data_IF_365259878427
#
_entry.id   IF_365259878427
#
_cell.length_a   1.000
_cell.length_b   1.000
_cell.length_c   1.000
_cell.angle_alpha   90.00
_cell.angle_beta   90.00
_cell.angle_gamma   90.00
#
_symmetry.space_group_name_H-M   'P 1'
#
loop_
_entity.id
_entity.type
_entity.pdbx_description
1 polymer ?
#
# COMPACT_ATOMS: atom_id res chain seq x y z
N UNK A 1 6.65 29.37 3.40
CA UNK A 1 5.07 30.28 3.54
C UNK A 1 4.58 29.48 4.50
N UNK A 2 4.46 29.49 5.44
CA UNK A 2 3.45 28.38 6.26
C UNK A 2 1.74 28.83 6.26
N UNK A 3 0.96 27.40 6.57
CA UNK A 3 -0.18 27.27 6.56
C UNK A 3 -0.49 26.50 8.16
N UNK A 4 -1.77 27.20 8.38
CA UNK A 4 -2.38 26.64 9.45
C UNK A 4 -4.05 25.99 9.59
N UNK A 5 -3.78 25.08 9.22
CA UNK A 5 -5.22 24.06 9.30
C UNK A 5 -5.66 23.43 10.41
N UNK A 6 -6.70 24.36 11.12
CA UNK A 6 -7.58 24.22 11.86
C UNK A 6 -9.10 23.94 12.15
N UNK A 7 -9.75 24.04 12.92
CA UNK A 7 -11.21 23.51 13.20
C UNK A 7 -11.22 21.98 12.85
N UNK A 8 -10.22 21.51 13.23
CA UNK A 8 -10.24 20.09 12.99
C UNK A 8 -11.22 19.37 14.28
N UNK A 9 -11.87 18.48 14.37
CA UNK A 9 -12.78 17.85 15.43
C UNK A 9 -11.85 17.08 15.90
N UNK A 10 -11.66 16.07 14.81
CA UNK A 10 -10.30 14.80 15.75
C UNK A 10 -9.30 14.81 14.68
N UNK A 11 -8.02 14.63 15.17
CA UNK A 11 -6.72 14.51 14.44
C UNK A 11 -6.25 12.92 15.22
N UNK A 12 -5.85 12.41 13.98
CA UNK A 12 -5.29 11.55 14.70
C UNK A 12 -3.85 11.77 13.93
N UNK A 13 -2.76 11.67 15.05
CA UNK A 13 -1.37 12.00 14.85
C UNK A 13 -0.46 10.43 14.44
N UNK A 14 -0.84 9.48 15.16
CA UNK A 14 0.09 8.06 15.00
C UNK A 14 1.19 8.55 15.81
N UNK A 15 1.43 9.15 16.71
CA UNK A 15 2.49 9.28 17.66
C UNK A 15 1.59 8.96 19.38
N UNK A 16 1.68 8.15 20.10
CA UNK A 16 1.39 8.22 21.11
C UNK A 16 2.05 8.63 22.43
N UNK A 17 3.18 9.58 22.14
CA UNK A 17 3.49 10.70 22.96
C UNK A 17 2.40 11.57 22.60
N UNK A 18 1.78 11.56 21.88
CA UNK A 18 0.76 13.29 21.45
C UNK A 18 -0.79 12.55 22.01
N UNK A 19 -1.59 13.19 22.60
CA UNK A 19 -3.48 13.03 22.51
C UNK A 19 -3.21 12.23 23.71
N UNK A 20 -4.18 11.33 23.10
CA UNK A 20 -4.89 10.33 24.07
C UNK A 20 -3.96 8.99 24.53
N UNK A 21 -2.72 9.27 24.49
CA UNK A 21 -2.13 8.00 24.56
C UNK A 21 -2.36 6.89 23.83
N UNK A 22 -2.87 6.62 23.01
CA UNK A 22 -3.02 5.27 22.18
C UNK A 22 -2.05 5.16 21.19
N UNK A 23 -1.97 4.39 19.97
CA UNK A 23 -1.47 4.01 18.72
C UNK A 23 -1.95 4.93 17.82
N UNK A 24 -2.77 5.78 17.88
CA UNK A 24 -3.47 6.93 17.23
C UNK A 24 -3.15 8.24 17.36
N UNK A 25 -2.73 8.40 18.57
CA UNK A 25 -2.12 9.91 19.40
C UNK A 25 -3.25 10.49 18.89
N UNK A 26 -4.89 10.47 19.55
CA UNK A 26 -5.97 11.40 18.88
C UNK A 26 -5.92 12.27 19.78
N UNK A 27 -6.40 13.53 19.10
CA UNK A 27 -6.73 14.81 19.74
C UNK A 27 -7.98 15.38 19.05
N UNK A 28 -8.93 16.48 20.29
CA UNK A 28 -10.01 16.45 19.58
C UNK A 28 -9.82 18.39 19.83
N UNK A 29 -10.65 18.98 19.23
CA UNK A 29 -10.78 20.32 18.67
C UNK A 29 -9.08 20.97 18.29
N UNK A 30 -8.54 20.16 17.74
CA UNK A 30 -6.91 20.33 17.33
C UNK A 30 -6.68 20.79 15.49
N UNK A 31 -4.93 21.50 16.19
CA UNK A 31 -4.70 22.08 14.96
C UNK A 31 -3.33 21.58 14.63
N UNK A 32 -3.27 21.93 13.31
CA UNK A 32 -1.52 21.69 12.57
C UNK A 32 -0.83 22.76 11.71
N UNK A 33 0.11 22.98 12.06
CA UNK A 33 1.21 24.18 11.06
C UNK A 33 1.72 23.49 10.43
N UNK A 34 1.74 24.12 9.28
CA UNK A 34 2.32 23.08 8.13
C UNK A 34 3.71 24.36 7.32
N UNK A 35 4.94 23.97 7.38
CA UNK A 35 5.57 24.94 6.77
C UNK A 35 6.57 23.80 5.74
N UNK A 36 7.07 24.60 4.69
CA UNK A 36 8.09 24.10 3.77
C UNK A 36 7.56 22.80 2.81
N UNK A 37 6.65 22.04 3.38
CA UNK A 37 6.11 20.64 2.94
C UNK A 37 5.88 20.10 4.39
N UNK A 38 5.96 20.44 5.23
CA UNK A 38 6.58 19.84 6.53
C UNK A 38 5.37 20.01 7.89
N UNK A 39 5.23 19.08 8.52
CA UNK A 39 4.55 19.68 9.72
C UNK A 39 5.46 20.30 10.87
N UNK A 40 5.02 22.06 11.10
CA UNK A 40 6.16 22.44 11.89
C UNK A 40 5.40 22.71 13.64
N UNK A 41 4.07 22.26 13.40
CA UNK A 41 3.17 22.27 14.68
C UNK A 41 2.63 21.03 14.66
N UNK A 42 1.51 20.57 15.97
CA UNK A 42 0.62 20.11 16.12
C UNK A 42 0.25 19.93 17.51
N UNK A 43 -0.89 20.25 18.10
CA UNK A 43 -1.70 20.28 18.75
C UNK A 43 -2.82 20.83 19.16
N UNK A 44 -3.41 21.29 20.56
CA UNK A 44 -4.85 21.81 20.90
C UNK A 44 -5.06 23.18 19.65
N UNK A 45 -5.86 23.48 19.36
CA UNK A 45 -6.72 24.72 18.20
C UNK A 45 -5.96 26.26 19.16
N UNK A 46 -6.07 25.60 20.56
CA UNK A 46 -6.20 27.07 21.14
C UNK A 46 -4.59 27.29 21.79
N UNK A 47 -3.97 26.59 21.32
CA UNK A 47 -2.54 27.01 21.41
C UNK A 47 -1.76 26.67 19.98
N UNK A 48 -2.51 27.01 18.96
CA UNK A 48 -2.01 26.99 17.13
C UNK A 48 -1.14 28.61 17.26
N UNK A 49 0.22 28.19 16.92
CA UNK A 49 0.87 29.33 16.16
C UNK A 49 0.25 29.99 15.45
N UNK A 50 0.78 31.07 15.08
CA UNK A 50 0.13 32.12 13.91
C UNK A 50 1.29 31.49 12.81
N UNK A 51 -0.02 31.45 11.54
CA UNK A 51 0.58 30.95 10.13
C UNK A 51 0.39 32.22 9.05
N UNK A 52 1.26 32.30 7.87
CA UNK A 52 0.88 33.42 6.85
C UNK A 52 -1.00 33.03 6.61
N UNK A 53 -1.06 31.81 6.19
CA UNK A 53 -2.16 31.54 5.71
C UNK A 53 -3.38 30.69 6.80
N UNK A 54 -4.48 30.44 6.50
CA UNK A 54 -5.39 29.84 7.55
C UNK A 54 -6.42 28.90 6.59
N UNK A 55 -6.68 27.44 7.18
CA UNK A 55 -7.56 26.92 6.37
C UNK A 55 -8.32 26.45 7.47
N UNK A 56 -9.86 26.18 7.23
CA UNK A 56 -10.76 25.99 8.26
C UNK A 56 -11.07 24.33 7.99
N UNK A 57 -11.10 23.32 8.69
CA UNK A 57 -11.71 22.08 8.34
C UNK A 57 -12.79 21.83 9.08
N UNK A 58 -13.45 22.69 9.78
CA UNK A 58 -15.36 22.83 9.85
C UNK A 58 -15.51 21.87 10.49
N UNK A 59 -14.69 21.18 11.47
CA UNK A 59 -14.99 20.15 12.83
C UNK A 59 -14.90 18.45 11.97
N UNK A 60 -14.44 18.61 10.55
CA UNK A 60 -13.76 16.97 9.98
C UNK A 60 -12.58 16.94 10.92
N UNK A 61 -13.08 15.19 10.93
CA UNK A 61 -11.48 14.11 11.07
C UNK A 61 -10.40 14.69 10.14
N UNK A 62 -9.18 14.34 10.27
CA UNK A 62 -8.12 14.15 10.00
C UNK A 62 -6.68 13.25 9.88
N UNK A 63 -6.91 12.82 9.45
CA UNK A 63 -5.70 11.71 9.53
C UNK A 63 -4.68 11.50 8.64
N UNK A 64 -3.03 10.76 8.85
CA UNK A 64 -1.87 10.99 7.90
C UNK A 64 -2.66 10.01 6.59
N UNK A 65 -1.96 10.65 5.66
CA UNK A 65 -2.60 10.33 4.26
C UNK A 65 -2.05 8.53 4.60
N UNK A 66 -2.96 7.93 3.64
CA UNK A 66 -2.86 6.26 3.61
C UNK A 66 -1.32 6.09 2.86
N UNK A 67 -0.66 4.85 3.59
CA UNK A 67 0.24 4.45 2.39
C UNK A 67 -0.11 3.39 2.30
N UNK A 68 0.06 2.96 0.94
CA UNK A 68 -0.64 1.77 0.24
C UNK A 68 0.83 1.20 -0.36
N UNK A 69 1.27 0.63 0.69
CA UNK A 69 2.27 -0.27 0.56
C UNK A 69 2.38 -1.04 -0.31
N UNK A 70 1.65 -2.32 -1.19
CA UNK A 70 1.51 -3.10 -2.15
C UNK A 70 0.52 -3.25 -3.09
N UNK A 71 0.82 -2.65 -4.49
CA UNK A 71 0.29 -2.66 -5.87
C UNK A 71 0.49 -2.71 -6.63
N UNK A 72 -0.10 -3.78 -8.05
CA UNK A 72 0.12 -4.31 -9.48
C UNK A 72 -0.23 -3.43 -10.72
N UNK A 73 0.59 -1.72 -10.50
CA UNK A 73 -0.67 -0.78 -11.31
C UNK A 73 -0.55 -0.97 -12.85
N UNK A 74 0.72 -1.51 -13.56
CA UNK A 74 1.48 -1.34 -14.87
C UNK A 74 1.02 -2.68 -14.99
N UNK A 75 -0.18 -2.68 -16.07
CA UNK A 75 -0.85 -3.26 -16.53
C UNK A 75 -1.67 -3.25 -17.70
N UNK A 76 -1.73 -3.88 -18.48
CA UNK A 76 -3.29 -3.63 -19.68
C UNK A 76 -4.12 -4.82 -19.80
N UNK A 77 -5.34 -4.12 -20.54
CA UNK A 77 -6.72 -5.45 -20.17
C UNK A 77 -7.51 -5.47 -19.12
N UNK A 78 -7.67 -6.27 -18.75
CA UNK A 78 -8.74 -6.34 -18.37
C UNK A 78 -9.48 -8.11 -17.72
N UNK A 79 -9.60 -8.61 -16.57
CA UNK A 79 -10.03 -9.48 -16.26
C UNK A 79 -11.35 -9.96 -15.28
N UNK A 80 -12.39 -8.74 -16.13
CA UNK A 80 -13.51 -8.80 -15.51
C UNK A 80 -14.71 -10.00 -15.94
N UNK A 81 -13.91 -10.69 -17.22
CA UNK A 81 -14.56 -12.38 -17.80
C UNK A 81 -14.09 -13.48 -16.63
N UNK A 82 -12.82 -13.46 -16.61
CA UNK A 82 -12.80 -14.32 -15.12
C UNK A 82 -13.46 -13.64 -14.09
N UNK A 83 -13.64 -12.83 -13.18
CA UNK A 83 -14.07 -12.49 -12.09
C UNK A 83 -15.22 -13.11 -12.43
N UNK A 84 -16.16 -12.26 -13.34
CA UNK A 84 -17.63 -13.12 -13.33
C UNK A 84 -17.71 -14.33 -12.93
N UNK A 85 -17.14 -15.16 -14.18
CA UNK A 85 -17.14 -16.74 -14.05
C UNK A 85 -16.71 -16.88 -12.68
N UNK A 86 -15.89 -16.76 -11.95
CA UNK A 86 -15.87 -17.11 -10.53
C UNK A 86 -16.58 -17.05 -9.67
N UNK A 87 -16.96 -15.86 -9.39
CA UNK A 87 -18.70 -15.24 -8.96
C UNK A 87 -19.44 -15.99 -9.37
N UNK A 88 -19.20 -16.55 -10.32
CA UNK A 88 -20.99 -17.04 -10.99
C UNK A 88 -20.84 -18.78 -10.49
N UNK A 89 -19.63 -19.24 -9.97
CA UNK A 89 -19.58 -20.61 -10.11
C UNK A 89 -19.28 -21.57 -10.99
N UNK A 90 -18.34 -20.61 -12.16
CA UNK A 90 -18.31 -21.55 -13.61
C UNK A 90 -16.23 -21.49 -12.90
N UNK A 91 -16.77 -23.13 -13.97
CA UNK A 91 -14.68 -23.19 -13.71
C UNK A 91 -14.82 -22.02 -15.01
N UNK A 92 -13.24 -21.70 -15.05
CA UNK A 92 -12.61 -20.47 -15.65
C UNK A 92 -11.40 -20.52 -16.15
N UNK A 93 -11.07 -21.20 -17.43
CA UNK A 93 -9.77 -21.74 -17.23
C UNK A 93 -8.97 -20.54 -18.70
N UNK A 94 -9.57 -19.62 -18.28
CA UNK A 94 -9.09 -18.31 -19.65
C UNK A 94 -7.95 -17.64 -19.19
N UNK A 95 -6.79 -17.96 -18.90
CA UNK A 95 -5.58 -17.73 -19.06
C UNK A 95 -5.06 -17.40 -17.67
N UNK A 96 -5.45 -16.87 -16.78
CA UNK A 96 -5.62 -15.89 -15.33
C UNK A 96 -4.50 -15.01 -16.14
N UNK A 97 -3.26 -15.28 -14.82
CA UNK A 97 -2.32 -14.09 -15.03
C UNK A 97 -1.56 -13.64 -16.71
N UNK A 98 -2.04 -15.16 -17.16
CA UNK A 98 -1.39 -15.28 -18.90
C UNK A 98 -1.78 -14.06 -19.83
N UNK A 99 -3.19 -13.97 -19.38
CA UNK A 99 -4.10 -13.11 -20.08
C UNK A 99 -3.83 -11.50 -19.80
N UNK A 100 -3.25 -11.25 -18.66
CA UNK A 100 -2.55 -9.80 -18.18
C UNK A 100 -1.59 -9.49 -18.98
N UNK A 101 -0.39 -10.38 -18.81
CA UNK A 101 0.94 -10.89 -19.05
C UNK A 101 0.75 -10.67 -21.05
N UNK A 102 0.21 -11.42 -21.92
CA UNK A 102 -0.07 -11.05 -22.78
C UNK A 102 -0.52 -9.51 -23.26
N UNK A 103 -1.83 -9.09 -23.14
CA UNK A 103 -2.32 -7.71 -22.65
C UNK A 103 -1.10 -6.84 -22.63
N UNK A 104 -0.19 -6.92 -21.53
CA UNK A 104 0.46 -6.05 -20.98
C UNK A 104 2.15 -5.61 -22.02
N UNK A 105 2.49 -6.75 -22.56
CA UNK A 105 3.39 -6.99 -23.49
C UNK A 105 2.98 -6.47 -24.77
N UNK A 106 1.61 -6.47 -25.25
CA UNK A 106 1.29 -5.68 -26.56
C UNK A 106 1.08 -4.34 -26.33
N UNK A 107 0.66 -3.93 -25.25
CA UNK A 107 0.03 -2.60 -24.52
C UNK A 107 1.57 -2.04 -24.91
N UNK A 108 1.34 -0.51 -25.65
CA UNK A 108 2.29 0.83 -25.66
C UNK A 108 2.86 1.30 -24.29
N UNK A 109 3.89 2.32 -24.12
CA UNK A 109 4.62 2.56 -23.33
C UNK A 109 3.29 3.71 -22.68
N UNK A 110 2.70 4.67 -23.09
CA UNK A 110 1.28 5.30 -23.37
C UNK A 110 0.41 5.07 -22.37
N UNK A 111 -0.12 3.10 -23.42
CA UNK A 111 -1.42 2.85 -22.59
C UNK A 111 -0.98 2.46 -21.21
N UNK A 112 0.09 1.72 -20.90
CA UNK A 112 0.30 1.79 -19.34
C UNK A 112 0.56 2.96 -19.16
N UNK A 113 1.19 3.92 -19.06
CA UNK A 113 1.42 5.19 -18.70
C UNK A 113 0.07 5.26 -18.04
N UNK A 114 -0.81 5.83 -19.30
CA UNK A 114 -2.45 6.41 -18.83
C UNK A 114 -3.09 5.75 -18.06
N UNK A 115 -3.19 4.20 -18.01
CA UNK A 115 -4.10 3.25 -17.32
C UNK A 115 -2.99 3.42 -15.90
N UNK A 116 -2.00 4.09 -15.74
CA UNK A 116 -1.42 3.70 -13.72
C UNK A 116 -1.88 5.46 -13.98
N UNK A 117 -1.65 6.34 -14.59
CA UNK A 117 -2.41 7.89 -14.22
C UNK A 117 -3.78 7.83 -13.56
N UNK A 118 -4.57 7.05 -14.32
CA UNK A 118 -5.55 6.78 -14.10
C UNK A 118 -6.02 6.65 -12.37
N UNK A 119 -5.24 5.13 -12.20
CA UNK A 119 -5.30 4.28 -10.59
C UNK A 119 -4.75 5.30 -9.74
N UNK A 120 -3.58 6.00 -10.27
CA UNK A 120 -2.96 7.04 -9.53
C UNK A 120 -3.80 8.30 -8.92
N UNK A 121 -4.50 8.64 -9.67
CA UNK A 121 -5.28 9.46 -9.58
C UNK A 121 -6.66 8.87 -8.53
N UNK A 122 -7.56 8.13 -8.83
CA UNK A 122 -8.38 6.93 -7.81
C UNK A 122 -7.87 7.05 -6.82
N UNK A 123 -6.61 5.99 -6.68
CA UNK A 123 -5.96 5.90 -4.86
C UNK A 123 -5.61 7.64 -4.40
N UNK A 124 -5.47 8.54 -5.44
CA UNK A 124 -4.53 10.26 -4.69
C UNK A 124 -6.37 11.05 -4.03
N UNK A 125 -7.63 10.42 -4.96
CA UNK A 125 -8.39 10.69 -4.55
C UNK A 125 -9.43 10.29 -3.77
N UNK A 126 -8.56 8.89 -3.14
CA UNK A 126 -9.16 7.96 -1.79
C UNK A 126 -8.45 8.34 -0.76
N UNK A 127 -7.48 9.11 -1.16
CA UNK A 127 -6.26 9.26 -0.02
C UNK A 127 -5.05 8.88 0.35
N UNK A 128 -4.64 8.14 -0.50
CA UNK A 128 -3.23 7.57 -0.64
C UNK A 128 -2.49 8.61 -0.88
N UNK A 129 -1.24 9.15 -0.30
CA UNK A 129 -0.56 10.06 -0.59
C UNK A 129 0.89 9.77 -0.89
N UNK A 130 0.97 8.23 -0.68
CA UNK A 130 2.47 7.36 -0.54
C UNK A 130 1.72 6.09 -0.87
N UNK A 131 2.50 5.58 -1.90
CA UNK A 131 2.03 4.10 -3.19
C UNK A 131 3.29 3.24 -3.63
N UNK A 132 3.63 2.17 -3.58
CA UNK A 132 4.25 1.03 -4.27
C UNK A 132 3.27 0.67 -5.32
N UNK A 133 4.97 0.34 -6.01
CA UNK A 133 3.90 -0.74 -7.49
C UNK A 133 5.12 -1.67 -8.45
N UNK A 134 4.33 -2.80 -8.45
CA UNK A 134 5.74 -3.60 -8.74
C UNK A 134 5.12 -3.77 -10.38
N UNK A 135 6.36 -4.42 -11.21
CA UNK A 135 6.27 -5.20 -12.40
C UNK A 135 5.51 -6.38 -12.15
N UNK A 136 6.03 -7.47 -13.13
CA UNK A 136 5.73 -9.04 -12.87
C UNK A 136 4.39 -9.07 -13.94
N UNK A 137 4.27 -8.12 -14.91
CA UNK A 137 3.60 -8.50 -15.51
C UNK A 137 4.06 -8.35 -17.27
N UNK A 138 5.30 -8.42 -16.90
CA UNK A 138 5.71 -8.47 -18.59
C UNK A 138 7.05 -9.89 -18.56
N UNK A 139 7.46 -10.44 -17.32
CA UNK A 139 7.58 -11.85 -17.50
C UNK A 139 9.18 -12.01 -18.34
N UNK A 140 9.78 -11.32 -18.44
CA UNK A 140 11.15 -10.73 -19.83
C UNK A 140 11.80 -9.68 -19.80
N UNK A 141 12.50 -9.74 -19.94
CA UNK A 141 13.60 -8.48 -19.49
C UNK A 141 13.42 -7.22 -20.20
N UNK A 142 12.71 -7.68 -21.30
CA UNK A 142 12.52 -6.00 -22.13
C UNK A 142 11.26 -5.36 -21.46
N UNK A 143 10.27 -6.16 -21.14
CA UNK A 143 8.60 -5.55 -20.66
C UNK A 143 8.59 -5.47 -18.54
N UNK A 144 10.07 -6.32 -17.75
CA UNK A 144 9.84 -5.83 -17.06
C UNK A 144 10.85 -4.40 -16.82
N UNK A 145 11.42 -4.04 -17.44
CA UNK A 145 12.19 -2.98 -17.30
C UNK A 145 11.93 -2.14 -17.39
N UNK A 146 10.41 -1.88 -18.75
CA UNK A 146 9.60 -1.11 -19.67
C UNK A 146 9.02 -1.08 -18.49
N UNK A 147 8.19 -2.03 -17.47
CA UNK A 147 7.34 -1.60 -17.18
C UNK A 147 7.59 -0.96 -15.27
N UNK A 148 8.70 -1.03 -15.01
CA UNK A 148 9.41 -0.37 -13.84
C UNK A 148 9.94 1.26 -14.74
N UNK A 149 10.24 1.55 -15.60
CA UNK A 149 10.43 2.79 -16.35
C UNK A 149 9.27 3.79 -16.71
N UNK A 150 8.04 2.89 -16.58
CA UNK A 150 6.65 3.54 -16.67
C UNK A 150 6.54 3.92 -15.12
N UNK A 151 6.55 3.09 -14.04
CA UNK A 151 6.14 3.19 -13.00
C UNK A 151 7.21 4.31 -12.43
N UNK A 152 8.02 4.49 -11.99
CA UNK A 152 9.29 5.27 -11.62
C UNK A 152 9.23 6.62 -12.24
N UNK A 153 8.09 7.36 -13.05
CA UNK A 153 7.84 8.67 -13.09
C UNK A 153 6.52 8.69 -12.49
N UNK A 154 6.03 8.05 -11.43
CA UNK A 154 4.78 8.21 -10.40
C UNK A 154 5.01 7.86 -9.72
N UNK A 155 6.16 7.06 -8.62
CA UNK A 155 6.29 6.96 -7.74
C UNK A 155 8.33 6.43 -7.69
N UNK A 156 8.51 6.41 -6.90
CA UNK A 156 10.28 6.10 -6.13
C UNK A 156 10.22 4.70 -6.15
N UNK A 157 8.72 4.40 -4.94
CA UNK A 157 8.67 3.08 -4.80
C UNK A 157 8.51 2.09 -5.17
N UNK A 158 9.24 1.53 -6.12
CA UNK A 158 9.01 0.56 -7.56
C UNK A 158 9.95 -0.96 -7.27
N UNK A 159 8.99 -2.06 -7.23
CA UNK A 159 9.14 -3.25 -7.10
C UNK A 159 9.62 -3.99 -8.37
N UNK A 160 10.66 -4.62 -8.23
CA UNK A 160 11.07 -5.21 -9.46
C UNK A 160 10.22 -6.71 -8.93
N UNK A 161 9.26 -7.40 -9.62
CA UNK A 161 8.43 -8.67 -9.75
C UNK A 161 8.96 -9.26 -11.36
N UNK A 162 9.85 -9.59 -11.23
CA UNK A 162 10.20 -10.68 -12.45
C UNK A 162 9.49 -12.30 -12.15
N UNK A 163 9.72 -12.37 -10.72
CA UNK A 163 9.69 -13.84 -10.23
C UNK A 163 7.56 -13.75 -9.67
N UNK A 164 6.87 -13.20 -10.59
CA UNK A 164 5.47 -13.42 -10.51
C UNK A 164 5.29 -14.66 -10.62
N UNK A 165 5.34 -15.40 -12.01
CA UNK A 165 4.95 -16.71 -12.55
C UNK A 165 5.63 -17.14 -13.30
N UNK A 166 5.98 -18.27 -13.60
CA UNK A 166 7.14 -19.34 -14.63
C UNK A 166 6.21 -18.67 -15.50
N UNK A 167 6.30 -17.81 -17.16
CA UNK A 167 5.74 -17.74 -17.84
C UNK A 167 5.44 -18.85 -19.59
N UNK A 168 4.68 -19.30 -19.78
CA UNK A 168 4.41 -20.37 -20.49
C UNK A 168 5.57 -21.26 -21.53
N UNK A 169 6.31 -20.27 -22.08
CA UNK A 169 7.66 -20.36 -23.09
C UNK A 169 9.22 -20.85 -22.32
N UNK A 170 8.76 -21.04 -20.74
CA UNK A 170 9.39 -21.66 -20.05
C UNK A 170 9.55 -22.59 -18.78
N UNK A 171 8.26 -23.14 -19.04
CA UNK A 171 7.49 -24.21 -18.58
C UNK A 171 8.09 -25.82 -18.36
N UNK A 172 8.96 -25.84 -19.20
CA UNK A 172 9.62 -27.03 -19.40
C UNK A 172 11.51 -26.67 -19.36
N UNK A 173 11.74 -25.62 -18.72
CA UNK A 173 13.00 -24.77 -18.77
C UNK A 173 13.05 -23.58 -17.43
N UNK A 174 12.27 -24.45 -16.36
CA UNK A 174 11.99 -23.67 -15.29
C UNK A 174 13.16 -22.87 -14.63
N UNK A 175 14.69 -23.75 -14.83
CA UNK A 175 15.81 -23.32 -13.91
C UNK A 175 16.43 -22.12 -14.56
N UNK A 176 15.95 -22.26 -15.75
CA UNK A 176 16.63 -21.26 -17.02
C UNK A 176 15.96 -19.85 -16.84
N UNK A 177 14.25 -19.87 -16.51
CA UNK A 177 13.73 -18.65 -16.23
C UNK A 177 14.29 -18.33 -14.60
N UNK A 178 14.69 -18.88 -13.95
CA UNK A 178 14.97 -18.46 -12.28
C UNK A 178 16.47 -18.09 -12.53
N UNK A 179 16.80 -18.46 -13.77
CA UNK A 179 18.34 -18.15 -13.80
C UNK A 179 18.49 -16.74 -14.29
N UNK A 180 17.25 -16.59 -15.25
CA UNK A 180 17.02 -15.38 -16.08
C UNK A 180 16.90 -14.11 -15.36
N UNK A 181 15.73 -14.34 -13.95
CA UNK A 181 15.44 -13.26 -13.05
C UNK A 181 16.51 -12.77 -12.18
N UNK A 182 17.27 -13.84 -11.93
CA UNK A 182 18.40 -13.77 -10.72
C UNK A 182 19.71 -12.84 -11.42
N UNK A 183 19.69 -12.78 -13.04
CA UNK A 183 20.81 -12.15 -14.10
C UNK A 183 20.62 -11.20 -14.49
N UNK A 184 20.35 -11.58 -15.61
CA UNK A 184 20.01 -10.48 -17.07
C UNK A 184 18.89 -9.56 -16.49
N UNK A 185 17.95 -10.14 -15.95
CA UNK A 185 16.63 -9.28 -16.10
C UNK A 185 16.90 -8.64 -15.17
N UNK A 186 17.53 -8.96 -13.63
CA UNK A 186 17.33 -8.56 -12.13
C UNK A 186 18.89 -7.37 -12.57
N UNK A 187 19.69 -7.76 -13.40
CA UNK A 187 20.72 -6.23 -14.15
C UNK A 187 20.09 -5.34 -14.51
N UNK A 188 19.05 -5.77 -15.74
CA UNK A 188 18.52 -5.05 -16.59
C UNK A 188 17.21 -3.83 -15.42
N UNK A 189 16.42 -4.19 -14.75
CA UNK A 189 15.71 -4.15 -13.47
C UNK A 189 16.16 -3.02 -12.75
N UNK A 190 17.50 -3.28 -11.99
CA UNK A 190 18.00 -2.89 -10.71
C UNK A 190 18.13 -1.52 -10.67
N UNK A 191 18.28 -0.41 -11.47
CA UNK A 191 18.62 1.04 -11.93
C UNK A 191 16.78 1.41 -11.68
N UNK A 192 16.00 0.95 -11.96
CA UNK A 192 14.71 1.36 -11.91
C UNK A 192 13.79 0.61 -11.10
N UNK A 193 14.57 0.25 -10.01
CA UNK A 193 13.59 -0.88 -8.60
C UNK A 193 14.17 0.12 -7.36
N UNK A 194 13.91 -0.46 -6.03
CA UNK A 194 14.03 0.14 -5.01
C UNK A 194 14.10 -1.59 -4.11
N UNK A 195 13.09 -1.94 -5.12
CA UNK A 195 12.91 -3.71 -4.24
C UNK A 195 12.69 -4.50 -4.70
N UNK A 196 12.74 -5.65 -4.65
CA UNK A 196 12.91 -7.23 -5.29
C UNK A 196 11.73 -8.07 -4.77
N UNK A 197 10.94 -8.50 -5.38
CA UNK A 197 9.70 -9.48 -4.70
C UNK A 197 9.48 -10.38 -5.71
N UNK A 198 9.21 -11.88 -5.25
CA UNK A 198 8.58 -12.95 -5.82
C UNK A 198 7.63 -13.44 -5.26
N UNK A 199 6.87 -14.55 -5.83
CA UNK A 199 5.74 -14.71 -5.37
C UNK A 199 5.75 -16.74 -4.90
N UNK A 200 6.37 -16.42 -3.53
CA UNK A 200 6.56 -17.71 -3.12
C UNK A 200 5.04 -18.63 -2.71
N UNK A 201 4.84 -19.39 -3.54
CA UNK A 201 3.23 -20.24 -2.96
C UNK A 201 3.23 -20.95 -4.41
N UNK A 202 2.64 -22.03 -4.27
CA UNK A 202 1.98 -23.28 -5.25
C UNK A 202 1.86 -22.58 -6.33
N UNK A 203 2.33 -23.16 -7.42
CA UNK A 203 2.17 -22.81 -8.75
C UNK A 203 2.95 -21.69 -9.29
N UNK A 204 3.23 -20.87 -8.31
CA UNK A 204 4.55 -19.58 -8.71
C UNK A 204 5.76 -20.06 -8.39
N UNK A 205 6.37 -19.81 -7.47
CA UNK A 205 8.42 -20.26 -6.88
C UNK A 205 7.98 -21.05 -5.60
N UNK A 206 8.82 -21.66 -5.48
CA UNK A 206 9.13 -23.01 -4.56
C UNK A 206 10.15 -21.85 -3.72
N UNK A 207 10.42 -22.35 -2.26
CA UNK A 207 11.67 -21.73 -0.85
C UNK A 207 12.98 -21.74 -1.92
N UNK A 208 13.63 -22.90 -2.36
CA UNK A 208 14.67 -22.69 -2.78
C UNK A 208 14.98 -21.99 -3.97
N UNK A 209 14.39 -21.64 -5.21
CA UNK A 209 14.07 -20.62 -6.33
C UNK A 209 14.10 -19.58 -5.67
N UNK A 210 12.87 -18.94 -4.53
CA UNK A 210 12.51 -17.56 -4.02
C UNK A 210 13.94 -17.37 -3.54
N UNK A 211 14.58 -18.15 -2.81
CA UNK A 211 15.73 -18.02 -1.63
C UNK A 211 17.10 -17.38 -3.01
N UNK A 212 17.14 -18.20 -4.20
CA UNK A 212 17.90 -17.91 -4.83
C UNK A 212 17.89 -16.52 -5.79
N UNK A 213 16.86 -16.02 -5.78
CA UNK A 213 16.48 -14.64 -6.66
C UNK A 213 16.40 -14.04 -5.43
N UNK A 214 15.88 -14.00 -4.15
CA UNK A 214 16.00 -13.14 -3.58
C UNK A 214 17.56 -12.44 -2.89
N UNK A 215 18.22 -13.18 -2.48
CA UNK A 215 19.65 -13.31 -2.37
C UNK A 215 20.24 -12.75 -3.52
N UNK A 216 20.10 -12.60 -4.68
CA UNK A 216 20.77 -12.25 -5.92
C UNK A 216 20.34 -10.27 -5.70
N UNK A 217 18.72 -10.72 -5.57
CA UNK A 217 18.71 -8.93 -5.86
C UNK A 217 19.46 -8.47 -4.32
N UNK A 218 19.29 -8.93 -3.25
CA UNK A 218 20.13 -8.47 -2.06
C UNK A 218 21.50 -7.99 -2.44
N UNK A 219 22.47 -8.87 -2.95
CA UNK A 219 23.71 -8.53 -3.51
C UNK A 219 23.63 -7.56 -4.43
N UNK A 220 23.03 -7.25 -4.93
CA UNK A 220 22.75 -6.30 -6.04
C UNK A 220 22.24 -4.87 -5.54
N UNK A 221 21.74 -4.88 -4.24
CA UNK A 221 21.81 -3.65 -3.51
C UNK A 221 19.68 -3.53 -3.30
N UNK A 222 18.92 -4.51 -3.67
CA UNK A 222 17.85 -4.15 -3.71
C UNK A 222 17.31 -4.59 -2.46
N UNK A 223 15.84 -4.16 -2.11
CA UNK A 223 15.75 -4.80 -0.47
C UNK A 223 14.77 -5.42 -0.85
N UNK A 224 14.44 -6.88 -0.30
CA UNK A 224 13.57 -7.87 -0.41
C UNK A 224 12.24 -7.51 0.30
N UNK A 225 11.05 -7.73 -0.73
CA UNK A 225 10.14 -8.55 0.04
C UNK A 225 9.39 -9.13 -0.69
N UNK A 226 8.45 -9.64 -0.13
CA UNK A 226 7.78 -11.08 -0.68
C UNK A 226 6.04 -11.26 -0.34
N UNK A 227 5.46 -12.30 -1.87
CA UNK A 227 4.07 -12.94 -1.04
C UNK A 227 4.31 -14.24 -0.79
N UNK A 228 3.80 -14.22 0.08
CA UNK A 228 3.61 -15.61 0.11
C UNK A 228 2.30 -16.04 0.86
N UNK A 229 2.35 -16.91 1.43
CA UNK A 229 0.87 -18.13 2.22
C UNK A 229 -0.39 -17.61 1.35
N UNK A 230 -0.60 -17.12 0.65
CA UNK A 230 -1.96 -16.33 -0.28
C UNK A 230 -2.68 -17.97 -0.29
N UNK A 231 -2.32 -18.51 -1.03
CA UNK A 231 -3.14 -20.20 -1.73
C UNK A 231 -2.81 -21.02 -1.07
N UNK A 232 -2.29 -21.18 0.09
CA UNK A 232 -1.81 -22.48 0.94
C UNK A 232 -0.58 -22.28 1.90
N UNK A 233 -0.95 -22.52 3.06
CA UNK A 233 0.47 -23.12 3.61
C UNK A 233 1.72 -23.18 3.22
N UNK A 234 2.98 -22.31 3.59
CA UNK A 234 3.87 -22.82 2.96
C UNK A 234 5.76 -21.73 4.24
N UNK A 235 6.84 -22.39 3.67
CA UNK A 235 7.64 -21.77 4.18
C UNK A 235 7.98 -20.34 3.86
N UNK A 236 7.42 -19.95 2.77
CA UNK A 236 7.58 -18.26 1.86
C UNK A 236 7.88 -17.50 3.69
N UNK A 237 7.00 -17.34 4.55
CA UNK A 237 6.82 -16.41 5.67
C UNK A 237 8.41 -16.37 6.43
N UNK A 238 8.70 -17.78 6.71
CA UNK A 238 10.00 -17.49 7.47
C UNK A 238 11.13 -17.48 6.43
N UNK A 239 11.12 -17.44 5.92
CA UNK A 239 12.13 -17.14 4.55
C UNK A 239 12.58 -15.96 4.86
N UNK A 240 11.21 -15.03 4.23
CA UNK A 240 11.31 -13.69 3.96
C UNK A 240 11.73 -12.76 5.35
N UNK A 241 11.11 -13.43 6.29
CA UNK A 241 11.73 -12.94 8.03
C UNK A 241 13.37 -13.37 7.64
N UNK A 242 13.78 -14.41 7.75
CA UNK A 242 15.06 -14.76 7.68
C UNK A 242 16.67 -13.95 6.56
N UNK A 243 15.88 -13.56 5.60
CA UNK A 243 16.17 -12.98 4.37
C UNK A 243 16.28 -11.42 5.07
N UNK A 244 15.52 -10.77 5.96
CA UNK A 244 15.06 -9.38 6.41
C UNK A 244 14.29 -8.72 5.63
N UNK A 245 13.46 -9.40 4.61
CA UNK A 245 12.25 -8.53 3.90
C UNK A 245 11.83 -7.73 5.15
N UNK A 246 11.73 -6.13 4.20
CA UNK A 246 10.94 -5.47 4.32
C UNK A 246 9.40 -5.47 4.90
N UNK A 247 8.80 -6.41 3.82
CA UNK A 247 7.58 -7.13 4.18
C UNK A 247 7.12 -8.40 3.59
N UNK A 248 6.41 -8.69 3.87
CA UNK A 248 5.64 -10.38 3.66
C UNK A 248 4.50 -10.06 3.37
N UNK A 249 3.85 -10.22 2.19
CA UNK A 249 2.28 -9.68 1.71
C UNK A 249 1.69 -10.70 1.42
N UNK A 250 -0.24 -10.82 1.60
CA UNK A 250 -1.04 -11.92 1.60
C UNK A 250 -1.05 -12.36 3.57
N UNK A 251 0.36 -13.51 3.37
CA UNK A 251 -0.05 -14.00 5.31
C UNK A 251 -1.08 -15.09 5.13
N UNK A 252 -2.20 -14.74 4.24
CA UNK A 252 -3.80 -15.42 4.04
C UNK A 252 -3.98 -16.98 5.14
N UNK A 253 -2.86 -17.65 4.76
CA UNK A 253 -2.28 -18.64 5.30
C UNK A 253 -1.57 -19.27 6.21
N UNK A 254 -1.23 -18.10 7.12
CA UNK A 254 0.23 -17.63 8.35
C UNK A 254 -0.31 -19.21 9.01
N UNK A 255 0.71 -19.84 9.39
CA UNK A 255 0.74 -20.92 10.85
C UNK A 255 1.12 -19.67 12.00
N UNK A 256 0.98 -20.82 13.06
CA UNK A 256 1.33 -19.94 13.91
C UNK A 256 2.67 -20.05 14.38
N UNK A 257 3.87 -20.93 13.44
CA UNK A 257 5.06 -20.74 13.32
C UNK A 257 5.15 -19.35 12.95
N UNK A 258 5.31 -18.85 11.72
CA UNK A 258 4.75 -18.21 11.46
C UNK A 258 4.65 -16.69 11.76
N UNK A 259 3.44 -16.65 12.50
CA UNK A 259 2.76 -15.61 13.23
C UNK A 259 4.26 -15.32 14.21
N UNK A 260 4.97 -15.98 15.14
CA UNK A 260 5.60 -16.42 15.89
C UNK A 260 6.94 -15.86 15.54
N UNK A 261 7.35 -16.20 14.20
CA UNK A 261 8.99 -15.64 13.42
C UNK A 261 8.75 -14.01 13.19
N UNK A 262 7.09 -14.07 12.71
CA UNK A 262 7.04 -12.29 12.32
C UNK A 262 6.97 -11.45 13.81
N UNK A 263 6.12 -12.07 14.58
CA UNK A 263 6.87 -10.63 16.32
C UNK A 263 7.93 -11.20 16.73
N UNK A 264 8.93 -12.11 16.34
CA UNK A 264 10.50 -11.77 16.42
C UNK A 264 10.86 -10.71 15.84
N UNK A 265 10.44 -10.70 14.43
CA UNK A 265 11.35 -9.83 13.73
C UNK A 265 10.15 -8.66 13.49
N UNK A 266 9.53 -8.30 14.27
CA UNK A 266 8.60 -6.89 14.54
C UNK A 266 9.84 -5.71 14.54
N UNK A 267 9.42 -4.82 13.71
CA UNK A 267 10.44 -3.26 13.77
C UNK A 267 11.37 -3.52 12.34
N UNK A 268 11.29 -4.85 12.02
CA UNK A 268 12.45 -5.02 10.61
C UNK A 268 11.64 -5.83 9.59
N UNK A 269 10.29 -6.60 9.91
CA UNK A 269 9.23 -7.53 8.70
C UNK A 269 7.98 -6.92 9.23
N UNK A 270 7.22 -6.38 8.18
CA UNK A 270 5.93 -6.16 8.14
C UNK A 270 5.16 -7.12 7.63
N UNK A 271 4.10 -7.42 8.27
CA UNK A 271 3.11 -8.69 7.79
C UNK A 271 2.26 -7.35 6.95
N UNK A 272 2.35 -7.48 5.79
CA UNK A 272 1.24 -6.94 4.87
C UNK A 272 -0.03 -7.71 4.44
N UNK A 273 -1.24 -7.37 4.78
CA UNK A 273 -2.58 -8.26 4.84
C UNK A 273 -3.58 -7.44 3.76
N UNK A 274 -4.24 -8.20 2.60
CA UNK A 274 -4.57 -7.81 1.47
C UNK A 274 -5.73 -7.94 1.13
N UNK A 275 -6.63 -7.13 2.21
CA UNK A 275 -8.50 -7.53 2.04
C UNK A 275 -8.99 -7.20 0.79
N UNK A 276 -8.42 -7.08 0.33
CA UNK A 276 -9.59 -6.49 -1.71
C UNK A 276 -9.20 -8.09 -2.49
N UNK A 277 -7.93 -8.68 -1.97
CA UNK A 277 -7.50 -10.29 -2.58
C UNK A 277 -8.55 -11.15 -2.21
N UNK A 278 -9.06 -11.37 -0.69
CA UNK A 278 -9.78 -12.17 -0.25
C UNK A 278 -11.10 -12.21 -0.94
N UNK A 279 -11.54 -11.01 -0.38
CA UNK A 279 -12.85 -10.40 -0.96
C UNK A 279 -12.92 -10.79 -2.52
N UNK A 280 -12.50 -10.52 -3.49
CA UNK A 280 -12.67 -10.88 -4.95
C UNK A 280 -12.59 -12.20 -5.46
N UNK A 281 -11.41 -12.96 -4.75
CA UNK A 281 -10.87 -14.36 -4.66
C UNK A 281 -11.88 -15.42 -4.04
N UNK A 282 -12.75 -15.04 -2.97
CA UNK A 282 -13.31 -15.97 -2.33
C UNK A 282 -12.83 -16.83 -1.32
N UNK A 283 -11.40 -16.31 -1.10
CA UNK A 283 -10.10 -16.93 -0.28
C UNK A 283 -10.46 -16.54 1.19
N UNK A 284 -10.16 -17.38 1.95
CA UNK A 284 -10.62 -17.24 3.36
C UNK A 284 -9.63 -16.33 3.95
N UNK A 285 -10.40 -15.32 4.92
CA UNK A 285 -9.98 -14.56 5.86
C UNK A 285 -8.70 -14.59 6.40
N UNK A 286 -7.13 -13.89 6.49
CA UNK A 286 -6.29 -13.92 7.56
C UNK A 286 -7.24 -13.59 9.01
N UNK A 287 -7.09 -14.66 10.40
CA UNK A 287 -7.08 -13.83 11.37
C UNK A 287 -6.13 -12.86 11.75
N UNK A 288 -6.53 -11.47 11.82
CA UNK A 288 -5.54 -10.40 11.93
C UNK A 288 -4.97 -10.46 13.36
N UNK A 289 -6.35 -10.74 13.77
CA UNK A 289 -6.00 -10.80 15.66
C UNK A 289 -4.98 -11.34 15.87
N UNK A 290 -4.30 -12.70 15.64
CA UNK A 290 -3.22 -13.59 15.85
C UNK A 290 -2.08 -12.70 15.74
N UNK A 291 -1.93 -12.04 14.79
CA UNK A 291 -0.80 -11.51 14.53
C UNK A 291 -0.49 -9.95 15.39
N UNK A 292 -1.74 -9.23 15.31
CA UNK A 292 -1.48 -8.12 16.38
C UNK A 292 -1.53 -8.16 17.84
N UNK A 293 -2.20 -9.43 18.24
CA UNK A 293 -2.21 -10.16 19.63
C UNK A 293 -0.58 -10.71 19.85
N UNK A 294 0.30 -11.07 18.93
CA UNK A 294 1.74 -11.66 18.81
C UNK A 294 2.61 -10.32 18.75
N UNK A 295 2.09 -9.12 18.46
CA UNK A 295 3.20 -7.72 18.12
C UNK A 295 3.53 -7.83 16.93
N UNK A 296 2.97 -8.33 16.31
CA UNK A 296 3.53 -8.43 14.80
C UNK A 296 2.93 -7.13 14.25
N UNK A 297 4.31 -6.51 13.26
CA UNK A 297 4.10 -5.24 12.68
C UNK A 297 2.77 -5.49 11.73
N UNK A 298 2.06 -4.64 11.60
CA UNK A 298 0.71 -5.42 10.55
C UNK A 298 0.11 -3.93 9.54
N UNK A 299 0.54 -4.20 8.61
CA UNK A 299 -0.09 -3.33 6.98
C UNK A 299 -1.05 -3.75 6.46
N UNK A 300 -1.51 -2.76 5.69
CA UNK A 300 -2.76 -3.23 4.88
C UNK A 300 -2.59 -2.45 3.75
N UNK A 301 -3.00 -3.27 2.52
CA UNK A 301 -2.66 -2.44 1.30
C UNK A 301 -3.50 -2.79 0.02
N UNK A 302 -3.94 -2.00 -0.83
CA UNK A 302 -5.26 -2.38 -1.93
C UNK A 302 -5.09 -3.27 -2.39
N UNK A 303 -3.52 -4.03 -2.72
CA UNK A 303 -3.00 -5.08 -3.62
C UNK A 303 -3.94 -4.78 -4.89
N UNK A 304 -4.36 -3.26 -5.91
CA UNK A 304 -4.81 -3.16 -6.91
C UNK A 304 -4.30 -3.60 -8.24
N UNK A 305 -5.00 -4.80 -9.01
CA UNK A 305 -4.20 -5.21 -9.74
C UNK A 305 -5.37 -6.10 -10.33
N UNK A 306 -5.32 -6.16 -11.81
CA UNK A 306 -6.62 -6.80 -12.30
C UNK A 306 -7.16 -8.01 -12.14
N UNK A 307 -5.98 -8.97 -11.42
CA UNK A 307 -6.79 -10.35 -11.08
C UNK A 307 -7.54 -10.94 -10.03
N UNK A 308 -6.71 -10.09 -9.25
CA UNK A 308 -7.18 -11.09 -7.61
C UNK A 308 -7.59 -9.49 -6.78
N UNK A 309 -7.47 -8.38 -7.18
CA UNK A 309 -8.15 -7.56 -6.25
C UNK A 309 -7.80 -6.16 -6.86
N UNK A 310 -9.00 -6.14 -7.67
CA UNK A 310 -8.97 -4.23 -8.67
C UNK A 310 -10.10 -3.56 -7.88
N UNK A 311 -9.31 -2.80 -7.17
CA UNK A 311 -9.70 -1.89 -5.89
C UNK A 311 -8.73 -0.77 -6.29
N UNK A 312 -8.85 0.75 -5.73
CA UNK A 312 -8.15 1.55 -5.36
C UNK A 312 -8.36 2.18 -4.01
N UNK A 313 -9.25 1.76 -3.86
CA UNK A 313 -9.96 2.08 -2.35
C UNK A 313 -9.78 1.14 -1.18
N UNK A 314 -7.88 2.38 -0.09
CA UNK A 314 -7.79 1.82 1.17
C UNK A 314 -9.35 1.99 2.48
N UNK A 315 -10.29 2.88 1.99
CA UNK A 315 -11.64 3.01 3.00
C UNK A 315 -11.99 1.81 3.00
N UNK A 316 -12.18 0.69 1.51
CA UNK A 316 -13.01 -0.26 1.39
C UNK A 316 -12.23 -1.54 2.07
N UNK A 317 -10.60 -1.47 1.62
CA UNK A 317 -9.83 -2.25 2.95
C UNK A 317 -9.86 -2.15 3.85
N UNK A 318 -10.25 -0.82 4.25
CA UNK A 318 -9.90 -0.82 5.79
C UNK A 318 -11.96 -1.34 6.55
N UNK A 319 -12.63 -1.12 6.08
CA UNK A 319 -13.96 -1.48 6.19
C UNK A 319 -14.05 -3.04 6.06
N UNK A 320 -13.16 -3.73 5.13
CA UNK A 320 -13.21 -5.32 5.35
C UNK A 320 -12.64 -5.70 6.36
N UNK A 321 -11.14 -5.04 7.13
CA UNK A 321 -10.28 -5.47 7.65
C UNK A 321 -10.98 -5.77 9.27
N UNK A 322 -11.76 -4.74 9.48
CA UNK A 322 -12.62 -4.16 10.47
C UNK A 322 -13.11 -5.54 10.67
N UNK A 323 -14.46 -5.69 9.43
CA UNK A 323 -15.35 -6.57 9.37
C UNK A 323 -15.01 -8.06 9.91
N UNK A 324 -14.42 -8.54 8.84
CA UNK A 324 -14.02 -10.03 8.56
C UNK A 324 -12.74 -10.71 8.74
N UNK A 325 -11.53 -9.21 9.05
CA UNK A 325 -10.12 -9.99 9.49
C UNK A 325 -9.50 -9.86 11.39
N UNK A 326 -10.73 -9.41 12.02
CA UNK A 326 -10.78 -9.29 13.36
C UNK A 326 -9.59 -8.12 13.96
N UNK A 327 -9.48 -6.70 12.56
CA UNK A 327 -9.10 -5.66 13.63
C UNK A 327 -10.39 -4.82 13.99
N UNK A 328 -9.76 -4.03 15.25
CA UNK A 328 -10.44 -2.68 15.76
C UNK A 328 -10.38 -1.29 14.75
N UNK A 329 -11.06 -0.38 14.21
CA UNK A 329 -10.84 0.51 13.42
C UNK A 329 -9.93 1.48 13.69
N UNK A 330 -9.62 1.32 14.66
CA UNK A 330 -7.93 2.16 15.01
C UNK A 330 -6.43 1.20 14.39
N UNK A 331 -6.37 0.32 14.69
CA UNK A 331 -5.49 -0.80 14.44
C UNK A 331 -5.88 -0.76 13.18
N UNK A 332 -6.77 -0.94 12.21
CA UNK A 332 -7.00 -1.29 10.83
C UNK A 332 -6.44 0.55 9.89
N UNK A 333 -6.90 1.67 10.48
CA UNK A 333 -6.06 2.69 9.94
C UNK A 333 -4.75 2.90 10.33
N UNK A 334 -4.38 2.68 12.01
CA UNK A 334 -3.04 2.59 12.21
C UNK A 334 -1.90 1.54 10.42
N UNK A 335 -2.95 0.27 10.44
CA UNK A 335 -2.02 -0.55 9.58
C UNK A 335 -2.23 -0.08 8.40
N UNK A 336 -3.13 1.15 7.62
CA UNK A 336 -3.20 1.55 6.31
C UNK A 336 -2.24 2.79 6.50
N UNK A 337 -1.93 3.38 7.57
CA UNK A 337 -0.83 4.62 7.53
C UNK A 337 0.61 4.18 7.78
N UNK A 338 0.31 3.72 9.12
CA UNK A 338 2.02 3.75 9.81
C UNK A 338 2.36 2.35 9.59
N UNK A 339 1.76 1.73 9.64
CA UNK A 339 1.66 0.07 9.18
C UNK A 339 2.30 0.12 7.41
N UNK A 340 1.31 0.74 6.94
CA UNK A 340 2.18 0.66 5.12
C UNK A 340 3.68 1.91 4.99
N UNK A 341 3.78 3.14 5.72
CA UNK A 341 4.81 3.39 6.15
C UNK A 341 6.06 2.43 6.45
N UNK A 342 5.88 1.58 7.21
CA UNK A 342 6.75 0.98 7.84
C UNK A 342 7.69 -0.08 6.69
N UNK A 343 6.05 -1.01 6.24
CA UNK A 343 6.76 -2.19 5.06
C UNK A 343 7.34 -1.39 3.67
N UNK A 344 7.21 0.13 3.38
CA UNK A 344 8.08 0.61 2.87
C UNK A 344 9.36 1.14 3.69
N UNK A 345 9.29 1.26 4.92
CA UNK A 345 10.69 1.55 5.79
C UNK A 345 10.79 3.35 5.35
N UNK A 346 9.58 3.78 5.33
CA UNK A 346 9.69 5.14 5.13
C UNK A 346 9.08 5.66 6.72
N UNK A 347 9.85 6.36 7.26
CA UNK A 347 9.47 7.15 8.86
C UNK A 347 9.24 8.80 9.03
N UNK A 348 9.19 9.20 7.31
CA UNK A 348 8.95 10.57 7.26
C UNK A 348 7.38 10.51 6.70
N UNK A 349 6.68 9.56 6.44
CA UNK A 349 5.35 9.53 5.82
C UNK A 349 4.19 8.68 7.02
N UNK A 350 2.71 8.75 6.85
CA UNK A 350 2.10 7.78 7.80
C UNK A 350 1.90 8.01 9.03
N UNK A 351 2.65 9.20 9.62
CA UNK A 351 2.35 10.19 10.49
C UNK A 351 1.76 11.38 10.66
N UNK A 352 1.39 12.33 11.56
CA UNK A 352 1.58 13.37 11.65
C UNK A 352 2.05 14.49 13.10
N UNK A 353 3.56 14.04 12.87
CA UNK A 353 4.58 14.46 14.07
C UNK A 353 5.47 15.64 13.43
N UNK A 354 5.88 16.47 14.00
CA UNK A 354 7.20 17.76 13.91
C UNK A 354 8.21 17.06 13.11
N UNK A 355 8.84 17.77 11.74
CA UNK A 355 9.28 17.68 10.99
C UNK A 355 9.25 16.43 10.02
N UNK A 356 7.84 15.56 10.17
CA UNK A 356 7.62 14.55 9.11
C UNK A 356 6.82 15.51 7.83
N UNK A 357 6.97 14.80 6.39
CA UNK A 357 6.13 15.65 5.50
C UNK A 357 4.79 16.10 5.63
N UNK A 358 4.11 16.87 5.21
CA UNK A 358 3.00 17.24 5.97
C UNK A 358 1.57 16.84 4.89
N UNK A 359 1.67 15.01 4.69
CA UNK A 359 0.64 14.39 4.11
C UNK A 359 -0.31 13.76 4.76
N UNK A 360 -1.61 14.65 4.33
CA UNK A 360 -2.77 14.09 5.12
C UNK A 360 -4.05 14.20 4.79
N UNK A 361 -5.54 13.47 5.18
CA UNK A 361 -6.42 13.50 4.39
C UNK A 361 -7.50 14.29 5.85
N UNK A 362 -8.21 15.01 4.98
CA UNK A 362 -10.19 15.22 5.77
C UNK A 362 -10.58 14.43 5.58
N UNK A 363 -11.61 13.94 6.59
CA UNK A 363 -13.05 12.84 5.99
C UNK A 363 -13.81 14.10 6.20
N UNK A 364 -15.08 14.14 5.33
CA UNK A 364 -16.29 14.46 5.77
C UNK A 364 -16.78 13.30 6.55
N UNK A 365 -16.26 13.38 8.03
CA UNK A 365 -17.19 12.80 8.89
C UNK A 365 -16.24 13.44 10.27
N UNK A 366 -17.05 13.16 11.21
CA UNK A 366 -16.51 13.32 12.73
C UNK A 366 -15.80 12.60 13.26
N UNK A 367 -15.39 11.23 12.99
CA UNK A 367 -14.23 10.39 13.42
C UNK A 367 -13.82 9.28 12.20
N UNK A 368 -12.15 8.78 12.42
CA UNK A 368 -11.73 7.57 11.64
C UNK A 368 -12.86 6.62 11.56
N UNK A 369 -13.44 6.53 12.52
CA UNK A 369 -14.00 5.45 12.86
C UNK A 369 -15.45 5.16 11.52
N UNK A 370 -15.51 6.46 10.99
CA UNK A 370 -16.49 6.09 10.18
C UNK A 370 -15.83 6.04 8.61
N UNK A 371 -14.87 5.25 8.20
CA UNK A 371 -14.23 4.69 7.34
C UNK A 371 -14.89 3.26 7.51
N UNK A 372 -14.76 2.45 8.40
CA UNK A 372 -15.32 1.32 8.84
C UNK A 372 -16.74 1.31 8.85
N UNK A 373 -17.32 1.96 9.47
CA UNK A 373 -18.75 2.03 10.03
C UNK A 373 -19.93 2.80 8.18
N UNK A 374 -19.25 3.20 7.88
CA UNK A 374 -20.08 3.35 6.36
C UNK A 374 -18.97 3.39 5.39
N UNK A 375 -19.29 2.19 4.86
CA UNK A 375 -18.38 1.01 3.65
C UNK A 375 -19.08 1.89 2.58
N UNK A 376 -18.27 1.90 2.05
CA UNK A 376 -18.30 1.74 0.19
C UNK A 376 -19.22 3.81 0.07
N UNK A 377 -18.68 4.38 1.19
CA UNK A 377 -19.42 5.86 1.43
C UNK A 377 -17.54 6.67 0.54
N UNK A 378 -17.63 7.59 -0.46
CA UNK A 378 -16.56 8.24 -0.51
C UNK A 378 -16.15 9.59 0.90
N UNK A 379 -16.06 9.19 1.77
CA UNK A 379 -15.56 10.06 3.14
C UNK A 379 -14.59 10.84 2.70
N UNK A 380 -13.51 10.50 2.50
CA UNK A 380 -12.02 11.70 1.79
C UNK A 380 -12.67 12.76 1.26
N UNK A 381 -12.23 14.02 1.96
CA UNK A 381 -12.95 15.14 1.47
C UNK A 381 -11.98 15.70 0.94
N UNK A 382 -11.05 16.06 1.42
CA UNK A 382 -9.75 16.90 0.88
C UNK A 382 -8.64 15.48 0.94
N UNK A 383 -7.50 16.00 0.53
CA UNK A 383 -5.84 15.06 0.47
C UNK A 383 -5.04 16.66 0.14
N UNK A 384 -4.29 16.50 1.07
CA UNK A 384 -2.90 17.17 1.33
C UNK A 384 -1.62 16.59 1.00
N UNK A 385 -0.74 17.00 0.22
CA UNK A 385 0.66 16.45 0.43
C UNK A 385 1.46 17.56 0.25
N UNK A 386 2.50 17.39 0.83
CA UNK A 386 3.28 18.32 1.48
C UNK A 386 2.72 19.58 1.47
N UNK A 387 1.27 19.76 2.50
CA UNK A 387 1.17 20.66 2.98
C UNK A 387 0.09 21.60 1.81
N UNK A 388 0.16 20.86 1.05
CA UNK A 388 -0.92 21.43 -0.41
C UNK A 388 -2.33 20.46 -0.10
N UNK A 389 -3.42 21.06 -0.79
CA UNK A 389 -4.78 20.40 -0.94
C UNK A 389 -4.12 20.22 -2.50
N UNK A 390 -4.42 18.77 -3.06
CA UNK A 390 -3.96 18.17 -4.01
C UNK A 390 -5.25 17.75 -4.94
N UNK A 391 -5.84 17.30 -3.45
CA UNK A 391 -7.79 16.54 -4.48
C UNK A 391 -8.67 17.22 -3.17
N UNK A 392 -9.95 17.89 -3.91
CA UNK A 392 -10.39 17.95 -2.84
C UNK A 392 -12.06 18.59 -3.48
N UNK A 393 -13.30 18.19 -3.16
CA UNK A 393 -14.45 19.08 -2.95
C UNK A 393 -14.28 20.56 -2.51
N UNK A 394 -13.89 21.38 -3.44
CA UNK A 394 -13.59 22.89 -3.24
C UNK A 394 -14.31 23.54 -1.70
N UNK A 395 -13.28 23.76 -0.76
CA UNK A 395 -13.59 24.39 0.01
C UNK A 395 -12.97 25.92 -0.38
N UNK A 396 -14.20 26.85 -0.34
CA UNK A 396 -14.06 28.63 -0.36
C UNK A 396 -13.18 28.84 0.46
N UNK A 397 -11.87 29.74 -0.18
CA UNK A 397 -11.15 30.32 0.67
C UNK A 397 -11.55 31.85 0.91
N UNK A 398 -11.92 32.38 2.10
CA UNK A 398 -11.99 33.06 2.76
C UNK A 398 -11.22 33.92 2.66
N UNK A 399 -10.65 34.24 1.84
CA UNK A 399 -10.12 36.14 1.97
C UNK A 399 -10.42 37.14 3.68
N UNK A 400 -9.79 36.87 4.45
CA UNK A 400 -10.23 38.14 5.29
C UNK A 400 -9.50 39.20 4.89
N UNK A 401 -11.37 40.10 3.95
CA UNK A 401 -10.65 41.44 3.77
C UNK A 401 -10.71 41.88 5.33
N UNK A 402 -9.63 42.59 5.86
CA UNK A 402 -9.55 43.52 6.88
C UNK A 402 -10.16 45.11 6.12
N UNK A 403 -10.89 45.35 6.66
CA UNK A 403 -10.98 47.06 6.36
C UNK A 403 -10.68 47.66 8.53
N UNK A 404 -10.17 48.75 8.05
CA UNK A 404 -10.63 49.81 8.76
C UNK A 404 -11.88 50.04 9.47
#
# INVERSE_FOLDING_TARGET
>A
MSVLYSGIGELVTNDATVGDGSALGILVDAAVVVADGHVAWVGAAADAPAADTRVDFAGGSVLPGFVDSHAHLVFAGDRSAEFAARMSGRPYDGGGIATTVEATRSASDTALADNLDGLANELLAGGVTTFETKSGYGLDVGHERRSLAVAQRFTPETTFLGAHVVPLEYRSTRDDYVRLVAGEMLTACRPLARWIDVFCDRGAFDVDETRFILEAGIAAGLAPRLHASQLGPGEGIRLGVDLGAASVDHCTHATAADIEALAAAAGSTVATLLPGAEFSTRATWPDARRFLDAGVTVAIATDCNPGSSFTTSMAFCIAVAVRDMGFTPAEAVWSATAGGAAALQRGDVGTLAVGKRANFIRLDAPSYVHLAYRPGVPLVRDVIVEGRVVAGRHVRSTESKGSP
#
